data_IF_686552036095
#
_entry.id   IF_686552036095
#
_cell.length_a   1.000
_cell.length_b   1.000
_cell.length_c   1.000
_cell.angle_alpha   90.00
_cell.angle_beta   90.00
_cell.angle_gamma   90.00
#
_symmetry.space_group_name_H-M   'P 1'
#
loop_
_entity.id
_entity.type
_entity.pdbx_description
1 polymer ?
#
# COMPACT_ATOMS: atom_id res chain seq x y z
N UNK A 1 -7.94 6.00 17.73
CA UNK A 1 -7.32 5.64 16.55
C UNK A 1 -7.55 7.21 15.87
N UNK A 2 -5.51 7.79 15.85
CA UNK A 2 -5.89 8.88 14.75
C UNK A 2 -5.81 8.26 13.35
N UNK A 3 -5.64 7.44 12.94
CA UNK A 3 -6.02 7.29 11.29
C UNK A 3 -7.28 7.58 10.92
N UNK A 4 -8.65 6.93 11.67
CA UNK A 4 -9.82 6.89 11.58
C UNK A 4 -10.33 8.53 11.48
N UNK A 5 -10.26 8.76 12.54
CA UNK A 5 -10.23 10.14 12.71
C UNK A 5 -9.78 11.31 11.66
N UNK A 6 -8.49 11.16 11.20
CA UNK A 6 -7.91 11.83 10.21
C UNK A 6 -8.49 11.14 9.04
N UNK A 7 -8.94 10.15 8.42
CA UNK A 7 -9.79 9.92 6.85
C UNK A 7 -11.34 10.16 7.41
N UNK A 8 -11.76 10.04 8.21
CA UNK A 8 -13.17 10.74 8.18
C UNK A 8 -13.26 12.46 7.78
N UNK A 9 -12.79 12.94 8.93
CA UNK A 9 -12.20 14.64 8.66
C UNK A 9 -11.54 15.27 7.42
N UNK A 10 -10.99 14.14 6.83
CA UNK A 10 -10.14 14.65 5.55
C UNK A 10 -11.21 14.26 4.41
N UNK A 11 -12.01 13.27 4.57
CA UNK A 11 -13.79 13.25 3.60
C UNK A 11 -14.26 14.02 3.84
N UNK A 12 -14.79 15.15 4.98
CA UNK A 12 -15.36 16.27 5.12
C UNK A 12 -14.99 17.30 3.65
N UNK A 13 -13.73 17.34 2.64
CA UNK A 13 -13.88 17.73 1.78
C UNK A 13 -14.79 18.16 1.33
N UNK A 14 -15.37 16.54 0.88
CA UNK A 14 -17.03 16.47 0.08
C UNK A 14 -17.83 17.61 0.13
N UNK A 15 -18.26 17.82 1.39
CA UNK A 15 -19.27 18.21 2.14
C UNK A 15 -18.66 19.70 1.77
N UNK A 16 -17.53 20.43 2.38
CA UNK A 16 -16.98 21.40 2.23
C UNK A 16 -16.91 22.12 0.67
N UNK A 17 -17.29 20.98 -0.11
CA UNK A 17 -16.78 21.24 -1.60
C UNK A 17 -18.48 21.80 -2.33
N UNK A 18 -19.00 21.04 -1.59
CA UNK A 18 -20.63 20.74 -2.24
C UNK A 18 -21.00 22.50 -1.19
N UNK A 19 -20.48 23.18 -0.50
CA UNK A 19 -21.61 23.93 0.49
C UNK A 19 -20.58 24.99 -0.25
N UNK A 20 -19.39 25.24 -0.90
CA UNK A 20 -18.73 25.95 -1.76
C UNK A 20 -19.20 26.15 -2.65
N UNK A 21 -19.54 25.44 -3.56
CA UNK A 21 -20.52 25.62 -4.80
C UNK A 21 -22.21 26.64 -4.68
N UNK A 22 -22.62 25.59 -3.37
CA UNK A 22 -23.96 26.53 -3.08
C UNK A 22 -23.53 27.70 -2.42
N UNK A 23 -22.75 27.93 -1.80
CA UNK A 23 -22.38 29.53 -1.61
C UNK A 23 -21.91 30.25 -2.60
N UNK A 24 -21.00 29.55 -3.51
CA UNK A 24 -20.56 30.44 -4.84
C UNK A 24 -21.86 30.67 -5.64
N UNK A 25 -22.96 29.54 -5.70
CA UNK A 25 -24.09 30.11 -6.68
C UNK A 25 -25.55 30.88 -5.95
N UNK A 26 -25.25 31.36 -4.49
CA UNK A 26 -25.83 32.06 -3.60
C UNK A 26 -25.58 33.35 -3.35
N UNK A 27 -23.64 33.40 -4.15
CA UNK A 27 -23.47 34.81 -3.85
C UNK A 27 -24.68 35.98 -4.68
N UNK A 28 -25.25 36.97 -3.69
CA UNK A 28 -26.26 37.46 -3.80
C UNK A 28 -25.74 38.94 -4.89
N UNK A 29 -24.30 38.36 -5.09
CA UNK A 29 -23.53 40.58 -5.61
C UNK A 29 -23.46 40.11 -7.19
N UNK A 30 -23.81 38.81 -7.76
CA UNK A 30 -23.28 39.23 -9.20
C UNK A 30 -24.64 38.43 -10.01
N UNK A 31 -25.91 38.77 -10.55
CA UNK A 31 -26.99 38.40 -11.03
C UNK A 31 -26.37 37.64 -12.55
N UNK A 32 -25.44 38.44 -13.20
CA UNK A 32 -24.81 37.87 -14.88
C UNK A 32 -23.85 36.27 -14.88
N UNK A 33 -24.95 35.07 -15.07
CA UNK A 33 -23.98 34.17 -15.21
C UNK A 33 -22.44 34.50 -15.74
N UNK A 34 -22.17 34.91 -16.37
CA UNK A 34 -20.82 34.92 -17.26
C UNK A 34 -19.72 35.84 -15.88
N UNK A 35 -20.46 35.95 -14.69
CA UNK A 35 -19.42 37.08 -14.10
C UNK A 35 -19.35 35.93 -12.71
N UNK A 36 -19.94 35.03 -12.89
CA UNK A 36 -19.49 33.45 -11.82
C UNK A 36 -18.62 32.91 -12.12
N UNK A 37 -17.51 33.92 -11.93
CA UNK A 37 -16.19 32.56 -12.27
C UNK A 37 -15.69 31.62 -11.27
N UNK A 38 -16.48 30.87 -10.30
CA UNK A 38 -16.60 30.17 -8.94
C UNK A 38 -16.59 29.14 -9.76
N UNK A 39 -17.37 28.64 -10.64
CA UNK A 39 -17.48 27.29 -11.35
C UNK A 39 -15.77 27.24 -11.87
N UNK A 40 -15.78 27.85 -12.97
CA UNK A 40 -14.55 28.00 -13.75
C UNK A 40 -13.02 27.51 -12.98
N UNK A 41 -12.93 27.88 -12.07
CA UNK A 41 -11.71 27.27 -11.12
C UNK A 41 -11.67 26.09 -10.46
N UNK A 42 -13.44 25.90 -10.42
CA UNK A 42 -13.26 24.54 -9.67
C UNK A 42 -13.41 23.30 -10.63
N UNK A 43 -13.98 23.35 -11.49
CA UNK A 43 -13.92 22.37 -12.83
C UNK A 43 -12.94 21.71 -13.31
N UNK A 44 -12.26 22.91 -13.12
CA UNK A 44 -10.61 22.73 -14.46
C UNK A 44 -9.86 21.28 -13.37
N UNK A 45 -9.44 21.48 -11.96
CA UNK A 45 -9.13 20.96 -10.82
C UNK A 45 -9.88 19.80 -10.88
N UNK A 46 -11.47 19.97 -10.05
CA UNK A 46 -12.42 18.48 -9.84
C UNK A 46 -12.31 17.51 -11.33
N UNK A 47 -12.22 18.03 -12.70
CA UNK A 47 -12.18 17.20 -13.70
C UNK A 47 -10.43 16.20 -13.79
N UNK A 48 -9.90 17.27 -13.38
CA UNK A 48 -8.12 16.77 -13.50
C UNK A 48 -8.00 15.43 -12.13
N UNK A 49 -8.85 15.86 -11.15
CA UNK A 49 -8.54 14.88 -10.30
C UNK A 49 -9.68 13.27 -10.49
N UNK A 50 -10.52 13.98 -11.05
CA UNK A 50 -11.24 12.93 -10.78
C UNK A 50 -11.07 11.85 -12.24
N UNK A 51 -9.81 12.39 -13.01
CA UNK A 51 -9.33 11.52 -14.43
C UNK A 51 -8.54 10.62 -13.65
N UNK A 52 -7.47 11.38 -12.65
CA UNK A 52 -6.46 10.58 -12.33
C UNK A 52 -6.83 9.82 -11.59
N UNK A 53 -8.01 10.01 -10.44
CA UNK A 53 -8.61 8.91 -10.07
C UNK A 53 -9.49 7.63 -10.81
N UNK A 54 -9.74 7.92 -11.93
CA UNK A 54 -10.58 6.96 -12.87
C UNK A 54 -9.38 6.40 -13.23
N UNK A 55 -7.96 6.63 -13.73
CA UNK A 55 -7.29 6.20 -14.63
C UNK A 55 -6.58 5.16 -13.31
N UNK A 56 -6.30 5.68 -11.79
CA UNK A 56 -6.14 4.40 -10.95
C UNK A 56 -6.58 3.67 -10.68
N UNK A 57 -8.49 4.04 -11.30
CA UNK A 57 -9.06 2.79 -10.30
C UNK A 57 -8.82 1.55 -11.73
N UNK A 58 -8.63 2.33 -13.14
CA UNK A 58 -8.70 0.98 -13.78
C UNK A 58 -7.68 0.39 -13.95
N UNK A 59 -6.28 1.04 -13.89
CA UNK A 59 -4.96 0.83 -14.11
C UNK A 59 -4.79 -0.10 -12.55
N UNK A 60 -5.46 -0.23 -11.60
CA UNK A 60 -5.67 -1.25 -10.33
C UNK A 60 -5.70 -2.15 -10.63
N UNK A 61 -4.77 -3.58 -9.98
CA UNK A 61 -5.47 -4.37 -9.70
C UNK A 61 -4.59 -5.35 -8.69
N UNK A 62 -6.30 -5.35 -8.15
CA UNK A 62 -6.84 -5.83 -6.78
C UNK A 62 -6.19 -7.40 -6.86
N UNK A 63 -5.32 -7.99 -6.58
CA UNK A 63 -5.42 -8.66 -6.81
C UNK A 63 -5.57 -9.90 -4.99
N UNK A 64 -6.31 -10.73 -4.70
CA UNK A 64 -5.95 -11.76 -3.89
C UNK A 64 -4.90 -12.96 -3.21
N UNK A 65 -4.10 -12.70 -2.71
CA UNK A 65 -2.24 -13.56 -2.38
C UNK A 65 -2.58 -14.03 -1.24
N UNK A 66 -2.26 -15.57 -1.19
CA UNK A 66 -1.97 -16.73 -0.09
C UNK A 66 -0.49 -15.90 0.69
N UNK A 67 0.03 -16.06 1.53
CA UNK A 67 0.85 -15.88 2.56
C UNK A 67 1.60 -17.34 2.76
N UNK A 68 2.50 -17.21 1.98
CA UNK A 68 3.73 -18.29 1.93
C UNK A 68 4.61 -18.67 3.17
N UNK A 69 5.06 -17.71 4.08
CA UNK A 69 6.26 -17.62 4.79
C UNK A 69 5.55 -16.35 5.54
N UNK A 70 5.68 -16.28 6.95
CA UNK A 70 6.12 -14.76 7.96
C UNK A 70 7.56 -14.82 8.82
N UNK A 71 8.34 -14.16 8.41
CA UNK A 71 9.19 -14.17 9.48
C UNK A 71 9.28 -12.80 10.39
N UNK A 72 9.40 -12.95 11.35
CA UNK A 72 9.50 -11.35 12.28
C UNK A 72 10.76 -11.33 12.49
N UNK A 73 11.90 -10.63 11.99
CA UNK A 73 13.26 -9.83 12.68
C UNK A 73 13.36 -9.56 13.86
N UNK A 74 14.24 -9.85 14.77
CA UNK A 74 14.92 -8.63 16.27
C UNK A 74 15.68 -7.45 15.65
N UNK A 75 14.55 -6.55 15.89
CA UNK A 75 14.76 -5.42 14.83
C UNK A 75 13.53 -4.49 14.62
N UNK A 76 12.14 -4.67 14.74
CA UNK A 76 11.29 -4.27 14.01
C UNK A 76 10.81 -4.35 12.72
N UNK A 77 10.99 -5.24 12.50
CA UNK A 77 10.82 -5.54 10.35
C UNK A 77 10.29 -6.96 10.75
N UNK A 78 9.31 -7.17 9.88
CA UNK A 78 8.81 -8.44 9.31
C UNK A 78 8.61 -8.24 7.98
N UNK A 79 9.30 -9.92 7.56
CA UNK A 79 9.34 -10.03 6.13
C UNK A 79 7.66 -10.60 5.52
N UNK A 80 6.93 -10.53 5.27
CA UNK A 80 5.98 -11.04 4.23
C UNK A 80 6.53 -11.74 3.25
N UNK A 81 6.47 -13.59 2.58
CA UNK A 81 6.61 -13.89 1.49
C UNK A 81 5.06 -14.35 1.08
N UNK A 82 5.15 -14.44 -0.32
CA UNK A 82 3.05 -14.20 -0.92
C UNK A 82 3.44 -14.94 -1.89
N UNK A 83 2.29 -15.56 -2.29
CA UNK A 83 1.82 -16.71 -3.83
C UNK A 83 1.99 -15.24 -4.75
N UNK A 84 3.33 -15.49 -5.71
CA UNK A 84 2.71 -14.80 -7.32
C UNK A 84 1.46 -15.05 -7.62
N UNK A 85 0.50 -13.45 -8.09
CA UNK A 85 -0.14 -13.93 -9.01
C UNK A 85 -0.36 -14.54 -10.41
N UNK A 86 -0.88 -15.69 -11.33
CA UNK A 86 -0.53 -15.75 -12.83
C UNK A 86 -0.91 -14.45 -13.28
N UNK A 87 0.39 -13.89 -14.52
CA UNK A 87 0.36 -13.06 -14.99
C UNK A 87 1.23 -11.62 -14.38
N UNK A 88 1.23 -11.98 -12.89
CA UNK A 88 1.80 -10.17 -12.15
C UNK A 88 3.05 -10.33 -12.17
N UNK A 89 3.38 -9.59 -13.86
CA UNK A 89 4.80 -9.21 -14.18
C UNK A 89 5.22 -7.60 -13.63
N UNK A 90 7.05 -7.59 -12.97
CA UNK A 90 6.73 -6.53 -12.29
C UNK A 90 8.69 -6.37 -12.66
N UNK A 91 9.16 -5.16 -12.42
CA UNK A 91 10.31 -4.77 -12.39
C UNK A 91 11.43 -4.34 -10.93
N UNK A 92 12.27 -4.83 -11.16
CA UNK A 92 12.87 -4.64 -9.58
C UNK A 92 13.01 -2.74 -9.10
N UNK A 93 12.83 -3.08 -8.79
CA UNK A 93 12.60 -1.71 -7.12
C UNK A 93 11.38 -1.47 -7.11
N UNK A 94 10.31 -1.75 -8.10
CA UNK A 94 8.58 -1.29 -7.91
C UNK A 94 8.27 -1.93 -6.34
N UNK A 95 7.38 -1.00 -6.64
CA UNK A 95 6.62 -1.48 -5.17
C UNK A 95 5.34 -1.36 -5.50
N UNK A 96 4.68 -2.33 -4.57
CA UNK A 96 2.76 -2.58 -4.45
C UNK A 96 2.60 -1.81 -3.29
N UNK A 97 0.78 -1.69 -3.29
CA UNK A 97 0.14 -1.58 -2.17
C UNK A 97 -0.31 -2.97 -1.72
N UNK A 98 -0.19 -3.33 -0.07
CA UNK A 98 -0.80 -4.03 0.51
C UNK A 98 -1.79 -4.22 1.34
N UNK A 99 -2.84 -4.38 1.28
CA UNK A 99 -3.72 -4.17 2.09
C UNK A 99 -4.00 -5.37 3.45
N UNK A 100 -4.06 -5.71 4.61
CA UNK A 100 -4.51 -6.90 5.14
C UNK A 100 -5.92 -6.49 5.99
N UNK A 101 -6.98 -7.56 5.50
CA UNK A 101 -8.69 -6.71 6.31
C UNK A 101 -8.54 -6.60 7.75
N UNK A 102 -7.62 -8.20 8.35
CA UNK A 102 -7.70 -8.19 9.91
C UNK A 102 -7.04 -6.82 10.47
N UNK A 103 -6.35 -6.19 9.91
CA UNK A 103 -5.46 -4.68 10.30
C UNK A 103 -7.08 -3.40 10.26
N UNK A 104 -7.15 -3.10 8.88
CA UNK A 104 -7.90 -2.21 8.64
C UNK A 104 -8.69 -2.65 7.37
N UNK A 105 -9.48 -3.16 6.69
CA UNK A 105 -9.86 -3.46 5.30
C UNK A 105 -9.62 -2.26 4.13
N UNK A 106 -9.51 -1.15 4.68
CA UNK A 106 -9.49 0.52 3.92
C UNK A 106 -8.77 0.83 3.35
N UNK A 107 -7.80 0.29 4.31
CA UNK A 107 -6.25 0.74 4.24
C UNK A 107 -4.92 0.53 3.60
N UNK A 108 -4.64 0.44 2.16
CA UNK A 108 -3.66 0.29 1.79
C UNK A 108 -1.96 1.15 1.70
N UNK A 109 -1.08 0.38 1.81
CA UNK A 109 -0.02 0.79 2.60
C UNK A 109 1.02 0.19 1.48
N UNK A 110 2.14 1.35 0.86
CA UNK A 110 2.92 0.85 -0.28
C UNK A 110 4.27 0.31 0.03
N UNK A 111 4.78 -0.77 -0.18
CA UNK A 111 6.15 -1.41 0.31
C UNK A 111 6.89 -1.81 -1.20
N UNK A 112 7.74 -1.96 -1.25
CA UNK A 112 8.95 -1.94 -2.05
C UNK A 112 8.86 -3.63 -2.21
N UNK A 113 8.82 -4.00 -3.27
CA UNK A 113 8.92 -5.75 -3.83
C UNK A 113 10.54 -5.92 -3.41
N UNK A 114 10.82 -6.88 -2.68
CA UNK A 114 12.00 -7.20 -2.43
C UNK A 114 12.42 -8.41 -3.10
N UNK A 115 11.64 -9.17 -3.77
CA UNK A 115 11.90 -10.36 -4.42
C UNK A 115 12.09 -10.12 -5.76
N UNK A 116 13.26 -11.04 -6.28
CA UNK A 116 13.51 -10.88 -8.33
C UNK A 116 12.34 -11.00 -8.66
N UNK A 117 12.15 -10.45 -10.07
CA UNK A 117 11.22 -10.48 -10.97
C UNK A 117 10.74 -11.80 -11.48
N UNK A 118 12.41 -12.71 -11.34
CA UNK A 118 12.24 -14.43 -11.98
C UNK A 118 11.56 -15.36 -10.38
N UNK A 119 11.44 -14.79 -9.19
CA UNK A 119 10.89 -15.68 -8.11
C UNK A 119 9.40 -15.75 -8.54
N UNK A 120 9.23 -17.00 -8.12
CA UNK A 120 7.20 -17.50 -8.03
C UNK A 120 6.81 -17.25 -6.58
N UNK A 121 7.46 -16.46 -6.05
CA UNK A 121 6.63 -15.70 -4.66
C UNK A 121 7.28 -14.63 -5.28
N UNK A 122 6.25 -13.24 -4.49
CA UNK A 122 6.69 -11.87 -4.22
C UNK A 122 6.73 -12.17 -2.26
N UNK A 123 8.18 -11.08 -1.96
CA UNK A 123 8.04 -10.48 -0.78
C UNK A 123 8.45 -9.27 -0.61
N UNK A 124 7.85 -8.41 0.61
CA UNK A 124 7.57 -6.97 0.95
C UNK A 124 8.35 -7.19 2.26
N UNK A 125 9.75 -6.37 2.88
CA UNK A 125 10.22 -5.91 4.51
C UNK A 125 9.55 -4.81 4.71
N UNK A 126 8.56 -5.21 5.93
CA UNK A 126 8.36 -4.24 6.45
C UNK A 126 8.38 -3.52 7.83
N UNK A 127 9.06 -2.16 7.83
CA UNK A 127 9.53 -1.76 9.76
C UNK A 127 8.43 -0.87 10.28
N UNK A 128 8.17 -1.72 11.37
CA UNK A 128 7.25 -1.21 12.24
C UNK A 128 7.52 0.33 12.54
N UNK A 129 6.72 0.97 12.28
CA UNK A 129 7.16 2.61 12.52
C UNK A 129 5.59 3.41 12.80
N UNK A 130 4.58 2.90 12.26
CA UNK A 130 3.53 3.44 12.38
C UNK A 130 2.20 2.35 13.25
N UNK A 131 1.31 2.85 13.41
CA UNK A 131 0.04 2.60 14.11
C UNK A 131 -0.09 0.65 13.18
N UNK A 132 -0.85 1.05 11.91
CA UNK A 132 -0.85 0.50 10.90
C UNK A 132 0.25 -0.81 11.15
N UNK A 133 1.66 -0.65 11.09
CA UNK A 133 2.25 -1.46 10.96
C UNK A 133 2.69 -2.74 12.25
N UNK A 134 2.09 -1.98 13.05
CA UNK A 134 2.31 -2.50 14.53
C UNK A 134 1.33 -2.98 14.70
N UNK A 135 0.30 -3.26 14.43
CA UNK A 135 -0.90 -3.65 14.72
C UNK A 135 -0.50 -5.50 13.28
N UNK A 136 -0.07 -4.65 12.30
CA UNK A 136 0.10 -5.82 10.95
C UNK A 136 1.13 -7.03 11.75
N UNK A 137 1.93 -6.11 12.50
CA UNK A 137 3.22 -7.20 13.15
C UNK A 137 2.31 -8.06 14.64
N UNK A 138 1.90 -7.36 14.85
CA UNK A 138 1.15 -8.07 16.21
C UNK A 138 -0.08 -9.43 15.67
N UNK A 139 -0.60 -9.01 14.72
CA UNK A 139 -1.96 -10.07 14.25
C UNK A 139 -0.60 -11.53 13.32
N UNK A 140 0.18 -10.95 12.77
CA UNK A 140 1.25 -11.71 12.40
C UNK A 140 2.46 -12.68 13.23
N UNK A 141 2.65 -11.97 14.32
CA UNK A 141 3.23 -12.63 15.37
C UNK A 141 2.21 -13.70 16.33
N UNK A 142 1.31 -13.35 16.27
CA UNK A 142 0.14 -14.22 17.20
C UNK A 142 0.17 -15.50 15.83
N UNK A 143 -0.15 -15.78 15.03
CA UNK A 143 -0.08 -16.66 13.60
C UNK A 143 1.65 -17.20 13.88
N UNK A 144 2.53 -16.72 14.53
CA UNK A 144 3.71 -17.31 14.11
C UNK A 144 4.04 -18.13 15.68
N UNK A 145 4.18 -19.48 15.32
CA UNK A 145 4.73 -20.37 16.65
C UNK A 145 6.34 -19.91 16.71
N UNK A 146 6.54 -19.68 18.15
CA UNK A 146 8.36 -19.80 18.51
C UNK A 146 8.71 -21.42 17.76
N UNK A 147 9.73 -21.19 16.86
CA UNK A 147 10.62 -22.03 16.61
C UNK A 147 10.86 -23.47 16.96
N UNK A 148 10.44 -24.48 16.66
CA UNK A 148 10.51 -25.90 17.66
C UNK A 148 12.13 -26.48 17.94
N UNK A 149 13.24 -25.70 17.29
CA UNK A 149 14.70 -25.80 17.31
C UNK A 149 15.39 -25.16 18.28
N UNK A 150 14.85 -23.84 18.72
CA UNK A 150 15.45 -22.73 19.55
C UNK A 150 16.83 -22.16 18.80
N UNK A 151 17.33 -22.46 17.59
CA UNK A 151 18.39 -22.07 16.86
C UNK A 151 18.38 -20.45 16.48
N UNK A 152 17.32 -19.77 16.10
CA UNK A 152 17.38 -18.49 15.95
C UNK A 152 15.97 -18.08 16.54
N UNK A 153 16.07 -16.98 17.38
CA UNK A 153 15.49 -16.48 18.12
C UNK A 153 14.20 -15.42 17.42
N UNK A 154 13.70 -16.25 16.43
CA UNK A 154 13.24 -15.20 15.55
C UNK A 154 11.87 -16.24 15.33
N UNK A 155 10.71 -15.37 15.21
CA UNK A 155 9.15 -16.19 14.94
C UNK A 155 9.07 -16.30 13.10
N UNK A 156 8.62 -17.68 13.16
CA UNK A 156 8.58 -17.80 11.92
C UNK A 156 7.38 -18.83 11.59
N UNK A 157 6.82 -18.70 10.81
CA UNK A 157 5.30 -19.25 9.92
C UNK A 157 5.63 -19.98 8.73
N UNK A 158 5.80 -20.87 8.58
CA UNK A 158 5.75 -21.69 7.19
C UNK A 158 4.68 -22.06 6.64
N UNK A 159 3.68 -22.29 5.74
CA UNK A 159 2.84 -22.76 5.11
C UNK A 159 3.00 -24.26 4.43
N UNK A 160 4.13 -24.44 4.52
CA UNK A 160 4.81 -25.93 3.95
C UNK A 160 5.07 -26.97 4.82
N UNK A 161 5.12 -26.43 6.52
CA UNK A 161 5.51 -27.26 7.82
C UNK A 161 4.56 -27.44 7.94
N UNK A 162 3.93 -28.69 7.64
CA UNK A 162 2.52 -29.54 8.43
C UNK A 162 2.60 -29.88 9.76
N UNK A 163 1.73 -29.40 10.36
CA UNK A 163 0.51 -30.46 11.61
C UNK A 163 -0.74 -29.38 11.93
N UNK A 164 -0.57 -28.24 11.87
CA UNK A 164 -1.45 -27.17 12.03
C UNK A 164 -1.33 -25.82 10.70
N UNK A 165 -2.07 -26.16 9.69
CA UNK A 165 -1.74 -25.09 8.98
C UNK A 165 -2.06 -23.60 9.73
N UNK A 166 -1.06 -23.16 9.88
CA UNK A 166 -1.37 -21.56 10.29
C UNK A 166 -2.58 -20.50 9.50
N UNK A 167 -3.49 -20.29 10.61
CA UNK A 167 -4.50 -19.69 10.11
C UNK A 167 -4.31 -17.78 9.66
N UNK A 168 -3.40 -17.71 8.42
CA UNK A 168 -3.05 -15.91 8.41
C UNK A 168 -4.46 -15.43 7.67
N UNK A 169 -3.97 -14.27 8.14
CA UNK A 169 -5.43 -13.23 7.95
C UNK A 169 -5.30 -13.15 5.96
N UNK A 170 -6.58 -12.74 5.34
CA UNK A 170 -6.53 -12.34 4.13
C UNK A 170 -5.68 -11.04 3.82
N UNK A 171 -4.47 -11.22 3.19
CA UNK A 171 -3.93 -9.88 2.31
C UNK A 171 -4.15 -9.62 0.97
N UNK A 172 -4.52 -8.42 0.28
CA UNK A 172 -4.86 -8.34 -0.83
C UNK A 172 -3.72 -7.20 -1.59
N UNK A 173 -3.47 -6.97 -2.70
CA UNK A 173 -1.96 -6.60 -3.46
C UNK A 173 -2.88 -5.27 -4.22
N UNK A 174 -2.17 -4.45 -4.78
CA UNK A 174 -2.44 -3.56 -6.00
C UNK A 174 -1.30 -3.31 -6.19
N UNK A 175 -0.74 -3.25 -7.58
CA UNK A 175 0.43 -3.15 -8.06
C UNK A 175 0.67 -3.95 -9.48
N UNK A 176 2.00 -3.81 -9.76
CA UNK A 176 3.42 -3.30 -9.58
C UNK A 176 2.92 -1.51 -10.00
N UNK A 177 3.44 -1.06 -9.18
CA UNK A 177 3.84 0.44 -9.13
C UNK A 177 4.94 0.62 -9.65
N UNK A 178 5.80 2.01 -10.66
CA UNK A 178 6.66 2.74 -10.88
C UNK A 178 7.29 2.89 -9.94
N UNK A 179 9.03 2.84 -10.12
CA UNK A 179 9.46 3.48 -9.22
C UNK A 179 11.43 4.03 -10.29
N UNK A 180 12.05 5.29 -9.54
CA UNK A 180 12.47 6.03 -10.15
C UNK A 180 13.94 5.10 -10.63
N UNK A 181 14.24 3.75 -9.70
CA UNK A 181 15.38 3.11 -9.99
C UNK A 181 15.06 2.36 -10.75
N UNK A 182 13.99 2.31 -11.73
CA UNK A 182 14.12 0.92 -12.73
C UNK A 182 15.29 1.23 -14.25
N UNK A 183 15.76 2.92 -14.70
CA UNK A 183 16.22 3.01 -15.35
C UNK A 183 18.06 2.13 -15.72
N UNK A 184 18.30 1.76 -14.47
CA UNK A 184 19.91 1.12 -14.54
C UNK A 184 20.07 0.48 -15.55
N UNK A 185 19.47 -0.02 -16.52
CA UNK A 185 19.69 -0.60 -17.44
C UNK A 185 19.99 -0.11 -18.88
N UNK A 186 20.17 1.15 -18.71
CA UNK A 186 20.43 2.75 -19.13
C UNK A 186 22.03 2.65 -19.44
N UNK A 187 22.39 2.15 -18.53
CA UNK A 187 24.13 2.63 -18.28
C UNK A 187 24.71 1.50 -18.05
N UNK A 188 25.82 1.46 -18.52
CA UNK A 188 27.18 0.64 -18.31
C UNK A 188 27.94 0.01 -16.91
N UNK A 189 27.98 1.44 -16.36
CA UNK A 189 27.97 1.34 -14.75
C UNK A 189 26.44 2.01 -14.10
N UNK A 190 26.93 1.52 -12.92
CA UNK A 190 25.84 1.51 -11.94
C UNK A 190 26.42 1.45 -10.18
N UNK A 191 26.14 2.71 -9.72
CA UNK A 191 26.50 3.29 -7.92
C UNK A 191 25.16 2.67 -7.62
N UNK A 192 24.94 2.32 -6.97
CA UNK A 192 23.56 1.64 -5.75
C UNK A 192 24.05 2.26 -4.46
N UNK A 193 23.61 3.14 -3.85
CA UNK A 193 23.86 3.52 -2.88
C UNK A 193 21.95 3.55 -1.47
N UNK A 194 22.52 2.85 -1.11
CA UNK A 194 21.27 2.17 0.05
C UNK A 194 21.81 2.18 1.70
N UNK A 195 20.66 2.64 2.41
CA UNK A 195 20.71 3.14 3.69
C UNK A 195 19.29 2.14 4.67
N UNK A 196 19.70 1.66 5.51
CA UNK A 196 18.20 1.22 6.68
C UNK A 196 17.52 0.43 5.20
N UNK A 197 16.15 0.28 5.94
CA UNK A 197 14.82 -0.34 4.75
C UNK A 197 14.87 -0.08 3.70
N UNK A 198 15.64 1.37 3.09
CA UNK A 198 15.85 2.21 1.61
C UNK A 198 16.87 1.20 0.87
N UNK A 199 17.00 0.56 1.35
CA UNK A 199 18.37 -0.43 0.60
C UNK A 199 17.50 -1.92 0.38
N UNK A 200 16.05 -2.22 0.31
CA UNK A 200 15.34 -3.44 0.21
C UNK A 200 15.00 -3.40 -0.91
#
# INVERSE_FOLDING_TARGET
TGFNAFWYSHHLFIIVYALFIVHGEKLYITKDWYKRTTWMYLTIPIVLYASERLIRAFRSSIEAVKILKVAVYPGNVLALHMSKPQGYKYKSGQYMFVNCAAVSPFEWHPFSITSAPGDDYLSVHIRTLGDWTRQLKTVFSEVCQPPPNGKSGLLRADYLQGENNPNFPRVLIDGPYGAPAQDYKKYEVVLLVGLGIGAA
#
